data_IF_621885032819
#
_entry.id   IF_621885032819
#
_cell.length_a   1.000
_cell.length_b   1.000
_cell.length_c   1.000
_cell.angle_alpha   90.00
_cell.angle_beta   90.00
_cell.angle_gamma   90.00
#
_symmetry.space_group_name_H-M   'P 1'
#
loop_
_entity.id
_entity.type
_entity.pdbx_description
1 polymer ?
#
# COMPACT_ATOMS: atom_id res chain seq x y z
N UNK A 1 26.07 18.17 0.93
CA UNK A 1 25.68 19.63 2.53
C UNK A 1 24.09 19.37 1.84
N UNK A 2 23.24 18.65 3.23
CA UNK A 2 21.92 18.47 3.10
C UNK A 2 21.05 19.86 3.88
N UNK A 3 20.63 20.63 3.52
CA UNK A 3 19.80 21.46 4.65
C UNK A 3 19.04 20.79 4.74
N UNK A 4 19.35 21.33 6.56
CA UNK A 4 18.55 20.75 7.81
C UNK A 4 16.75 21.08 6.77
N UNK A 5 16.20 20.13 6.82
CA UNK A 5 14.90 20.14 6.22
C UNK A 5 14.47 20.45 7.91
N UNK A 6 13.15 21.40 7.98
CA UNK A 6 12.49 21.73 9.20
C UNK A 6 11.57 20.43 9.66
N UNK A 7 10.88 20.15 10.80
CA UNK A 7 9.72 19.36 11.00
C UNK A 7 9.03 19.28 9.99
N UNK A 8 8.82 17.96 10.04
CA UNK A 8 8.29 17.79 8.78
C UNK A 8 6.32 18.15 8.82
N UNK A 9 5.95 19.53 7.96
CA UNK A 9 4.82 19.78 8.25
C UNK A 9 3.73 18.51 7.75
N UNK A 10 3.32 18.36 9.16
CA UNK A 10 2.49 17.33 9.73
C UNK A 10 0.80 17.57 8.47
N UNK A 11 0.19 16.81 7.97
CA UNK A 11 -1.05 16.81 7.21
C UNK A 11 -2.38 17.71 8.30
N UNK A 12 -3.14 18.46 7.72
CA UNK A 12 -4.17 19.05 8.58
C UNK A 12 -5.02 17.97 8.39
N UNK A 13 -5.01 17.22 9.53
CA UNK A 13 -6.27 16.15 10.11
C UNK A 13 -7.40 16.98 9.86
N UNK A 14 -8.78 16.52 9.57
CA UNK A 14 -10.04 16.99 10.05
C UNK A 14 -11.02 15.66 10.57
N UNK A 15 -11.20 15.22 11.91
CA UNK A 15 -11.58 14.65 12.39
C UNK A 15 -13.00 14.02 12.17
N UNK A 16 -13.89 15.00 12.07
CA UNK A 16 -15.28 14.47 11.63
C UNK A 16 -15.33 14.16 10.50
N UNK A 17 -14.37 14.33 9.64
CA UNK A 17 -14.38 14.15 7.83
C UNK A 17 -13.67 12.91 7.94
N UNK A 18 -12.50 12.83 8.21
CA UNK A 18 -11.58 11.38 7.92
C UNK A 18 -12.39 10.64 8.84
N UNK A 19 -13.31 10.57 9.66
CA UNK A 19 -13.88 9.23 10.65
C UNK A 19 -14.92 8.73 9.65
N UNK A 20 -15.75 10.04 9.07
CA UNK A 20 -16.50 9.51 8.07
C UNK A 20 -15.86 8.20 6.79
N UNK A 21 -14.64 8.93 6.37
CA UNK A 21 -13.91 8.44 5.45
C UNK A 21 -13.64 6.75 5.62
N UNK A 22 -13.03 6.98 7.13
CA UNK A 22 -12.55 5.22 7.58
C UNK A 22 -13.70 4.65 7.48
N UNK A 23 -14.95 5.33 8.10
CA UNK A 23 -16.05 4.15 8.20
C UNK A 23 -16.78 4.22 7.12
N UNK A 24 -16.76 4.74 6.14
CA UNK A 24 -17.00 4.43 4.68
C UNK A 24 -16.24 2.97 4.19
N UNK A 25 -14.89 2.75 4.67
CA UNK A 25 -13.75 2.06 3.88
C UNK A 25 -14.37 0.84 5.11
N UNK A 26 -14.84 1.00 5.94
CA UNK A 26 -15.60 -0.74 6.88
C UNK A 26 -16.39 -0.86 6.43
N UNK A 27 -17.41 -0.05 5.82
CA UNK A 27 -19.08 -0.61 5.43
C UNK A 27 -19.30 -0.58 4.59
N UNK A 28 -18.25 -0.23 3.10
CA UNK A 28 -18.36 -1.43 2.31
C UNK A 28 -17.69 -2.32 2.14
N UNK A 29 -16.61 -2.82 2.90
CA UNK A 29 -15.83 -3.71 3.63
C UNK A 29 -16.86 -4.63 3.87
N UNK A 30 -17.52 -4.36 5.02
CA UNK A 30 -18.70 -5.24 5.46
C UNK A 30 -19.95 -5.72 4.66
N UNK A 31 -19.92 -4.75 3.67
CA UNK A 31 -21.16 -4.80 2.73
C UNK A 31 -20.65 -5.91 1.70
N UNK A 32 -19.73 -5.55 1.23
CA UNK A 32 -19.05 -6.38 0.15
C UNK A 32 -18.52 -7.97 0.61
N UNK A 33 -18.29 -7.74 1.83
CA UNK A 33 -18.12 -9.26 2.15
C UNK A 33 -19.39 -10.29 2.43
N UNK A 34 -20.22 -9.36 2.90
CA UNK A 34 -21.82 -10.19 3.45
C UNK A 34 -22.28 -10.45 2.01
N UNK A 35 -22.48 -9.69 0.77
CA UNK A 35 -22.83 -9.41 0.11
C UNK A 35 -22.54 -10.99 -1.09
N UNK A 36 -20.83 -10.92 -0.83
CA UNK A 36 -20.49 -11.94 -2.00
C UNK A 36 -20.55 -13.08 -0.97
N UNK A 37 -21.02 -13.61 0.30
CA UNK A 37 -20.35 -14.43 1.57
C UNK A 37 -19.67 -15.19 1.70
N UNK A 38 -18.27 -14.32 1.24
CA UNK A 38 -17.23 -14.61 1.23
C UNK A 38 -16.57 -14.08 1.46
N UNK A 39 -14.91 -13.63 2.05
CA UNK A 39 -13.80 -12.66 2.31
C UNK A 39 -13.52 -12.72 3.76
N UNK A 40 -12.64 -11.43 3.96
CA UNK A 40 -11.92 -11.11 5.23
C UNK A 40 -12.46 -9.84 5.54
N UNK A 41 -13.73 -9.66 6.30
CA UNK A 41 -13.45 -8.87 6.98
C UNK A 41 -12.61 -7.82 7.77
N UNK A 42 -12.05 -8.72 8.59
CA UNK A 42 -11.49 -8.26 10.13
C UNK A 42 -10.42 -7.43 9.64
N UNK A 43 -9.04 -7.76 8.97
CA UNK A 43 -8.43 -6.92 8.74
C UNK A 43 -8.88 -5.61 8.37
N UNK A 44 -9.16 -5.41 7.32
CA UNK A 44 -10.14 -3.75 6.57
C UNK A 44 -10.48 -3.57 7.52
N UNK A 45 -11.12 -3.68 8.53
CA UNK A 45 -11.74 -2.96 9.67
C UNK A 45 -10.81 -2.45 10.47
N UNK A 46 -10.07 -3.55 10.76
CA UNK A 46 -8.99 -2.66 11.51
C UNK A 46 -7.86 -1.96 11.03
N UNK A 47 -7.67 -1.80 10.28
CA UNK A 47 -6.31 -1.02 9.35
C UNK A 47 -6.72 -0.14 8.76
N UNK A 48 -8.65 0.19 8.95
CA UNK A 48 -8.73 1.55 8.35
C UNK A 48 -8.13 3.05 8.23
N UNK A 49 -7.98 2.88 9.35
CA UNK A 49 -7.11 4.43 10.05
C UNK A 49 -6.23 4.46 9.13
N UNK A 50 -5.39 4.00 9.56
CA UNK A 50 -3.88 3.44 9.35
C UNK A 50 -3.96 3.66 7.94
N UNK A 51 -4.05 2.96 6.90
CA UNK A 51 -4.26 3.34 5.46
C UNK A 51 -4.97 4.11 4.88
N UNK A 52 -5.92 4.87 5.87
CA UNK A 52 -6.88 6.03 4.87
C UNK A 52 -5.85 6.84 5.00
N UNK A 53 -4.60 7.43 6.72
CA UNK A 53 -4.29 8.02 6.74
C UNK A 53 -2.95 8.32 5.31
N UNK A 54 -2.27 7.29 5.50
CA UNK A 54 -1.26 6.89 3.97
C UNK A 54 -1.76 7.35 3.23
N UNK A 55 -2.94 6.67 2.04
CA UNK A 55 -3.14 6.25 1.13
C UNK A 55 -3.83 8.33 0.39
N UNK A 56 -4.44 9.02 1.82
CA UNK A 56 -4.95 10.70 1.45
C UNK A 56 -3.71 11.26 2.13
N UNK A 57 -3.45 11.23 2.73
CA UNK A 57 -2.02 12.11 2.95
C UNK A 57 -0.55 12.03 2.46
N UNK A 58 -0.12 11.04 2.54
CA UNK A 58 1.06 10.31 2.65
C UNK A 58 1.65 10.07 1.27
N UNK A 59 0.89 9.56 0.24
CA UNK A 59 0.79 8.74 -0.88
C UNK A 59 0.50 9.91 -2.25
N UNK A 60 1.76 9.88 -2.98
CA UNK A 60 1.60 10.69 -4.05
C UNK A 60 1.23 10.03 -5.35
N UNK A 61 -0.26 9.95 -5.72
CA UNK A 61 -0.44 8.88 -6.68
C UNK A 61 -1.68 9.70 -7.39
N UNK A 62 -1.93 9.44 -8.92
CA UNK A 62 -2.76 9.84 -9.84
C UNK A 62 -3.90 8.86 -10.03
N UNK A 63 -5.09 8.94 -9.28
CA UNK A 63 -6.38 8.04 -10.11
C UNK A 63 -6.49 8.04 -11.34
N UNK A 64 -6.57 9.23 -12.30
CA UNK A 64 -6.96 9.35 -13.47
C UNK A 64 -5.54 8.78 -14.39
N UNK A 65 -4.45 8.68 -13.70
CA UNK A 65 -3.26 7.76 -14.83
C UNK A 65 -1.97 6.87 -13.46
N UNK A 66 -3.10 5.59 -13.17
CA UNK A 66 -2.42 4.93 -12.58
C UNK A 66 -0.88 4.01 -12.82
N UNK A 67 -0.67 4.76 -14.10
CA UNK A 67 0.82 4.25 -14.89
C UNK A 67 1.88 5.18 -14.33
N UNK A 68 1.24 6.68 -13.65
CA UNK A 68 2.45 7.57 -13.82
C UNK A 68 3.73 7.14 -13.51
N UNK A 69 5.08 7.09 -13.95
CA UNK A 69 5.94 6.80 -13.41
C UNK A 69 6.80 6.35 -12.17
N UNK A 70 6.12 8.24 -11.89
CA UNK A 70 6.73 8.57 -10.21
C UNK A 70 6.26 8.60 -9.42
N UNK A 71 4.89 7.55 -9.95
CA UNK A 71 3.55 7.67 -8.48
C UNK A 71 4.66 6.78 -7.20
N UNK A 72 3.84 6.68 -5.62
CA UNK A 72 4.13 6.28 -4.79
C UNK A 72 3.82 4.60 -5.17
N UNK A 73 4.31 4.14 -4.28
CA UNK A 73 3.59 2.58 -4.80
C UNK A 73 3.31 2.01 -3.14
N UNK A 74 2.13 1.12 -3.77
CA UNK A 74 1.64 0.56 -2.34
C UNK A 74 1.20 -1.27 -2.69
N UNK A 75 2.00 -1.80 -2.11
CA UNK A 75 1.36 -3.53 -2.05
C UNK A 75 0.83 -3.79 -0.80
N UNK A 76 -0.13 -4.54 -0.83
CA UNK A 76 -0.57 -5.18 -0.34
C UNK A 76 -0.48 -6.21 0.60
N UNK A 77 0.72 -6.75 1.21
CA UNK A 77 1.04 -7.97 1.56
C UNK A 77 0.34 -8.91 2.17
N UNK A 78 -0.38 -8.98 2.87
CA UNK A 78 -1.58 -8.98 4.08
C UNK A 78 -2.79 -8.57 2.75
N UNK A 79 -2.83 -9.66 1.39
CA UNK A 79 -3.52 -9.74 0.66
C UNK A 79 -5.05 -10.20 0.58
N UNK A 80 -4.86 -11.00 1.59
CA UNK A 80 -6.44 -11.39 2.01
C UNK A 80 -7.17 -10.30 2.67
N UNK A 81 -6.85 -8.92 3.11
CA UNK A 81 -7.19 -7.94 3.00
C UNK A 81 -7.77 -6.98 1.98
N UNK A 82 -7.98 -7.65 0.55
CA UNK A 82 -8.26 -7.19 -0.31
C UNK A 82 -9.42 -5.50 -0.62
N UNK A 83 -10.28 -6.28 0.18
CA UNK A 83 -11.42 -5.65 0.46
C UNK A 83 -11.20 -4.03 0.79
N UNK A 84 -9.94 -3.86 1.71
CA UNK A 84 -9.57 -2.16 2.11
C UNK A 84 -8.42 -1.46 0.88
N UNK A 85 -7.73 -2.00 -0.03
CA UNK A 85 -7.22 -1.80 -1.28
C UNK A 85 -8.46 -1.20 -2.25
N UNK A 86 -9.31 -1.82 -2.47
CA UNK A 86 -10.46 -2.12 -3.71
C UNK A 86 -10.97 -0.67 -2.72
N UNK A 87 -11.73 -0.62 -1.56
CA UNK A 87 -12.28 0.55 -1.18
C UNK A 87 -11.58 1.85 -1.02
N UNK A 88 -10.46 1.94 -1.02
CA UNK A 88 -9.63 2.89 -1.36
C UNK A 88 -9.47 3.17 -3.31
N UNK A 89 -9.28 2.72 -3.47
CA UNK A 89 -9.20 2.85 -5.21
C UNK A 89 -10.51 3.66 -5.55
N UNK A 90 -11.70 2.66 -5.18
CA UNK A 90 -12.99 3.02 -5.48
C UNK A 90 -13.23 4.85 -4.94
N UNK A 91 -13.09 4.76 -3.52
CA UNK A 91 -13.22 6.13 -3.24
C UNK A 91 -12.37 7.45 -3.97
N UNK A 92 -11.08 6.94 -4.02
CA UNK A 92 -10.16 7.79 -4.81
C UNK A 92 -10.36 7.72 -6.25
N UNK A 93 -10.85 7.38 -7.29
CA UNK A 93 -11.65 7.54 -8.01
C UNK A 93 -10.69 6.89 -9.09
N UNK A 94 -10.49 5.77 -8.92
CA UNK A 94 -9.14 5.12 -9.71
C UNK A 94 -11.18 4.33 -10.33
N UNK A 95 -10.28 3.69 -11.45
CA UNK A 95 -11.55 2.64 -12.57
C UNK A 95 -11.55 1.32 -11.48
N UNK A 96 -12.51 1.67 -10.53
CA UNK A 96 -12.95 0.41 -9.63
C UNK A 96 -14.36 1.66 -8.99
N UNK A 97 -15.36 1.20 -10.09
CA UNK A 97 -16.52 1.94 -9.96
C UNK A 97 -17.51 0.68 -8.76
N UNK A 98 -18.70 1.48 -8.17
CA UNK A 98 -19.17 0.71 -7.17
C UNK A 98 -19.63 -0.65 -7.37
N UNK A 99 -20.38 -0.65 -8.63
CA UNK A 99 -20.56 -1.77 -9.24
C UNK A 99 -19.16 -3.05 -9.26
N UNK A 100 -18.16 -2.71 -9.06
CA UNK A 100 -17.10 -3.90 -9.15
C UNK A 100 -17.36 -3.84 -7.45
N UNK A 101 -17.37 -3.19 -6.73
CA UNK A 101 -17.07 -3.63 -5.05
C UNK A 101 -18.65 -4.16 -4.77
N UNK A 102 -19.33 -4.32 -5.80
CA UNK A 102 -21.05 -5.22 -5.18
C UNK A 102 -20.92 -6.33 -5.88
N UNK A 103 -20.03 -6.21 -6.82
CA UNK A 103 -19.14 -7.85 -7.36
C UNK A 103 -18.07 -8.68 -7.12
N UNK A 104 -17.67 -8.01 -5.62
CA UNK A 104 -16.70 -9.08 -5.02
C UNK A 104 -16.65 -9.87 -5.06
N UNK A 105 -15.86 -10.76 -4.88
CA UNK A 105 -15.18 -12.52 -5.40
C UNK A 105 -16.44 -12.72 -6.37
N UNK A 106 -17.00 -12.20 -7.57
CA UNK A 106 -18.28 -12.71 -8.71
C UNK A 106 -17.11 -12.60 -9.76
N UNK A 107 -17.38 -14.10 -10.49
CA UNK A 107 -16.85 -14.57 -11.64
C UNK A 107 -16.18 -13.49 -12.18
N UNK A 108 -15.49 -13.02 -12.98
CA UNK A 108 -15.12 -12.01 -14.06
C UNK A 108 -15.55 -10.33 -13.57
N UNK A 109 -15.40 -10.78 -12.05
CA UNK A 109 -15.18 -9.04 -11.33
C UNK A 109 -13.39 -8.18 -11.56
N UNK A 110 -13.78 -7.17 -11.04
CA UNK A 110 -12.30 -6.77 -11.14
C UNK A 110 -11.71 -6.56 -9.40
N UNK A 111 -12.19 -7.19 -9.12
CA UNK A 111 -12.24 -7.39 -7.22
C UNK A 111 -12.38 -8.63 -6.80
N UNK A 112 -11.47 -9.32 -7.23
CA UNK A 112 -10.78 -11.18 -6.73
C UNK A 112 -10.55 -11.00 -5.57
N UNK A 113 -10.85 -12.37 -4.32
CA UNK A 113 -10.76 -12.32 -3.12
C UNK A 113 -9.21 -12.12 -2.70
N UNK A 114 -8.02 -11.82 -3.37
CA UNK A 114 -6.85 -11.24 -3.38
C UNK A 114 -6.79 -10.94 -4.42
N UNK A 115 -5.67 -9.37 -4.16
CA UNK A 115 -5.48 -8.66 -5.66
C UNK A 115 -4.84 -9.29 -6.58
N UNK A 116 -5.12 -8.77 -7.62
CA UNK A 116 -4.42 -9.96 -8.65
C UNK A 116 -3.80 -7.90 -9.74
N UNK A 117 -2.68 -8.46 -10.22
CA UNK A 117 -2.09 -7.33 -10.86
C UNK A 117 -2.51 -6.95 -11.77
N UNK A 118 -3.08 -5.41 -11.59
CA UNK A 118 -3.45 -4.75 -12.85
C UNK A 118 -3.74 -3.41 -12.31
N UNK A 119 -2.05 -3.21 -12.95
CA UNK A 119 -1.37 -1.64 -12.90
C UNK A 119 -2.54 -0.39 -13.17
N UNK A 120 -3.14 -1.23 -14.32
CA UNK A 120 -4.28 0.66 -14.73
C UNK A 120 -5.64 0.75 -13.90
N UNK A 121 -6.07 -0.36 -12.74
CA UNK A 121 -6.62 0.08 -11.73
C UNK A 121 -6.23 0.15 -10.65
N UNK A 122 -4.64 0.33 -10.60
CA UNK A 122 -3.39 0.85 -9.18
C UNK A 122 -3.74 -0.77 -8.14
N UNK A 123 -3.35 -1.60 -8.62
CA UNK A 123 -3.29 -2.86 -8.53
C UNK A 123 -1.57 -3.13 -8.62
N UNK A 124 -0.84 -2.84 -7.72
CA UNK A 124 0.80 -2.84 -7.78
C UNK A 124 1.51 -4.41 -8.27
N UNK A 125 0.50 -5.41 -7.19
CA UNK A 125 1.64 -6.68 -8.00
C UNK A 125 -0.06 -7.38 -7.22
N UNK A 126 0.04 -9.08 -7.71
CA UNK A 126 -0.65 -9.82 -7.09
C UNK A 126 -0.34 -10.46 -5.65
N UNK A 127 -1.32 -10.38 -4.97
CA UNK A 127 -0.71 -10.70 -3.38
C UNK A 127 -1.83 -12.08 -2.82
N UNK A 128 -1.58 -12.66 -1.86
CA UNK A 128 -2.58 -13.84 -1.51
C UNK A 128 -1.79 -14.68 -0.32
N UNK A 129 -0.59 -15.39 -1.08
CA UNK A 129 0.14 -16.27 -0.84
C UNK A 129 1.28 -14.93 0.47
N UNK A 130 1.13 -15.36 1.64
CA UNK A 130 1.66 -14.35 2.59
C UNK A 130 3.14 -14.17 2.68
N UNK A 131 3.88 -13.28 2.69
CA UNK A 131 5.14 -12.79 3.16
C UNK A 131 5.76 -12.19 1.24
N UNK A 132 5.27 -12.87 0.25
CA UNK A 132 5.45 -12.38 -1.22
C UNK A 132 5.34 -10.69 -1.22
N UNK A 133 4.23 -10.17 -0.99
CA UNK A 133 3.75 -8.85 -0.90
C UNK A 133 5.16 -8.16 -0.43
N UNK A 134 5.48 -8.30 0.93
CA UNK A 134 6.62 -7.78 1.12
C UNK A 134 8.07 -7.96 0.55
N UNK A 135 8.23 -8.87 0.28
CA UNK A 135 9.36 -8.85 -0.63
C UNK A 135 9.03 -8.52 -2.02
N UNK A 136 7.95 -8.12 -2.32
CA UNK A 136 7.59 -7.52 -4.07
C UNK A 136 8.13 -5.99 -3.53
N UNK A 137 7.53 -5.69 -2.49
CA UNK A 137 7.90 -4.05 -1.78
C UNK A 137 9.73 -3.91 -1.92
N UNK A 138 9.89 -4.74 -1.09
CA UNK A 138 11.60 -4.56 -1.51
C UNK A 138 12.64 -4.79 -2.41
N UNK A 139 11.47 -5.90 -3.45
CA UNK A 139 11.93 -5.58 -4.95
C UNK A 139 11.72 -4.48 -5.70
N UNK A 140 10.69 -3.78 -5.56
CA UNK A 140 9.84 -2.12 -5.95
C UNK A 140 11.32 -1.29 -5.64
N UNK A 141 11.12 -1.09 -4.15
CA UNK A 141 12.50 -0.31 -3.79
C UNK A 141 13.90 -0.56 -4.53
N UNK A 142 14.03 -1.01 -4.40
CA UNK A 142 15.71 -1.72 -5.15
C UNK A 142 15.61 -0.92 -6.29
N UNK A 143 14.66 -1.46 -6.83
CA UNK A 143 14.06 -1.03 -8.61
C UNK A 143 14.64 0.66 -8.50
N UNK A 144 13.72 1.38 -7.95
CA UNK A 144 13.24 3.00 -7.33
C UNK A 144 14.97 3.43 -7.00
N UNK A 145 15.75 2.52 -6.29
CA UNK A 145 17.00 2.61 -6.35
C UNK A 145 17.81 2.99 -7.55
N UNK A 146 17.82 1.96 -7.91
CA UNK A 146 18.98 1.75 -9.54
C UNK A 146 18.19 2.56 -10.17
N UNK A 147 17.18 2.73 -10.49
CA UNK A 147 16.15 3.60 -11.49
C UNK A 147 16.75 5.47 -11.09
N UNK A 148 16.62 6.02 -10.00
CA UNK A 148 17.33 7.11 -9.29
C UNK A 148 18.81 7.17 -9.76
N UNK A 149 19.50 6.11 -9.16
CA UNK A 149 21.38 6.34 -9.53
C UNK A 149 21.26 6.53 -10.76
N UNK A 150 20.75 5.86 -12.03
CA UNK A 150 21.34 6.02 -13.03
C UNK A 150 20.36 7.07 -13.62
N UNK A 151 19.33 7.43 -13.54
CA UNK A 151 18.67 8.54 -14.16
C UNK A 151 18.64 9.91 -13.51
N UNK A 152 18.79 10.14 -11.93
CA UNK A 152 18.21 11.17 -11.74
C UNK A 152 20.25 12.32 -12.03
N UNK A 153 19.63 13.35 -12.07
CA UNK A 153 20.69 14.26 -12.20
C UNK A 153 20.44 15.63 -11.39
N UNK A 154 21.60 16.37 -11.41
CA UNK A 154 21.36 17.53 -10.24
C UNK A 154 20.36 18.48 -11.24
N UNK A 155 19.64 18.73 -10.08
CA UNK A 155 18.34 19.64 -10.37
C UNK A 155 17.05 18.95 -10.78
N UNK A 156 17.20 17.43 -11.30
CA UNK A 156 16.50 16.73 -11.92
C UNK A 156 16.56 15.30 -10.79
N UNK A 157 15.54 15.16 -10.09
CA UNK A 157 14.87 14.17 -9.66
C UNK A 157 13.91 13.64 -9.71
N UNK A 158 14.35 13.16 -10.80
CA UNK A 158 12.93 12.10 -11.81
C UNK A 158 12.16 10.61 -11.38
N UNK A 159 13.35 10.01 -10.68
CA UNK A 159 12.81 8.78 -9.36
C UNK A 159 13.11 9.33 -7.99
N UNK A 160 11.70 9.80 -7.45
CA UNK A 160 11.72 10.24 -6.19
C UNK A 160 10.38 10.06 -5.82
N UNK A 161 10.24 8.30 -5.34
CA UNK A 161 9.23 7.91 -4.78
C UNK A 161 9.26 6.93 -3.50
N UNK A 162 8.05 6.84 -2.52
CA UNK A 162 8.23 5.83 -1.70
C UNK A 162 7.66 4.23 -2.13
N UNK A 163 8.02 3.42 -1.72
CA UNK A 163 7.20 2.18 -1.45
C UNK A 163 6.64 2.12 -0.04
N UNK A 164 5.32 1.45 -0.47
CA UNK A 164 4.66 0.77 1.11
C UNK A 164 4.55 0.08 0.49
N UNK A 165 4.40 -0.85 1.77
CA UNK A 165 3.58 -1.93 2.35
C UNK A 165 2.64 -2.15 3.56
N UNK A 166 2.02 -3.39 3.25
CA UNK A 166 0.77 -3.23 4.61
C UNK A 166 1.12 -4.86 4.50
N UNK A 167 1.05 -5.05 6.02
CA UNK A 167 1.86 -6.30 6.14
C UNK A 167 0.85 -6.62 7.19
N UNK A 168 0.75 -8.70 7.30
CA UNK A 168 -0.12 -9.05 8.59
C UNK A 168 1.19 -9.65 9.13
N UNK A 169 0.83 -10.26 10.65
CA UNK A 169 1.45 -10.53 11.50
C UNK A 169 1.67 -12.64 10.60
N UNK A 170 1.26 -12.79 9.55
CA UNK A 170 1.35 -14.03 8.43
C UNK A 170 2.70 -13.58 7.58
N UNK A 171 2.58 -12.32 7.34
CA UNK A 171 3.55 -11.76 6.16
C UNK A 171 4.93 -12.10 7.15
N UNK A 172 4.81 -11.95 8.59
CA UNK A 172 5.87 -11.86 9.34
C UNK A 172 6.25 -13.31 9.89
N UNK A 173 5.66 -13.75 9.95
CA UNK A 173 5.79 -15.46 10.14
C UNK A 173 6.63 -16.07 9.53
N UNK A 174 6.44 -15.71 7.67
CA UNK A 174 6.76 -16.24 6.67
C UNK A 174 8.31 -15.93 6.19
N UNK A 175 9.23 -17.19 6.35
CA UNK A 175 10.55 -16.87 6.22
C UNK A 175 10.83 -15.90 4.74
N UNK A 176 10.21 -16.06 3.85
CA UNK A 176 10.38 -15.00 2.27
C UNK A 176 10.69 -13.63 2.97
N UNK A 177 9.86 -13.49 4.16
CA UNK A 177 9.77 -11.65 4.45
C UNK A 177 11.01 -11.56 5.07
N UNK A 178 11.61 -12.81 6.09
CA UNK A 178 12.74 -12.39 6.60
C UNK A 178 14.33 -12.75 5.82
N UNK A 179 14.04 -13.01 4.69
CA UNK A 179 15.06 -12.88 3.72
C UNK A 179 15.40 -11.31 3.38
N UNK A 180 13.90 -11.00 2.69
CA UNK A 180 13.63 -9.80 2.06
C UNK A 180 14.09 -8.45 2.83
N UNK A 181 13.56 -8.90 4.68
CA UNK A 181 14.09 -7.75 5.35
C UNK A 181 15.74 -7.16 5.05
N UNK A 182 16.32 -8.61 5.89
CA UNK A 182 17.32 -8.77 5.75
C UNK A 182 18.28 -8.09 5.19
N UNK A 183 17.49 -8.58 3.31
CA UNK A 183 18.61 -7.64 2.78
C UNK A 183 18.37 -5.99 2.38
N UNK A 184 16.85 -5.98 2.26
CA UNK A 184 16.32 -4.37 2.75
C UNK A 184 17.51 -3.30 3.90
N UNK A 185 17.49 -3.95 4.71
CA UNK A 185 18.23 -3.41 5.89
C UNK A 185 19.57 -3.11 5.39
N UNK A 186 20.17 -4.47 5.03
CA UNK A 186 21.75 -4.10 4.30
C UNK A 186 21.80 -3.23 3.34
N UNK A 187 20.87 -3.07 2.44
CA UNK A 187 21.05 -2.31 1.36
C UNK A 187 20.57 -0.44 1.80
N UNK A 188 20.00 -0.37 2.83
CA UNK A 188 19.78 0.83 3.12
C UNK A 188 18.43 1.55 2.32
N UNK A 189 17.37 0.64 1.94
CA UNK A 189 16.53 1.09 1.23
C UNK A 189 15.35 2.34 1.80
N UNK A 190 15.72 3.55 2.32
CA UNK A 190 15.15 4.92 2.98
C UNK A 190 13.98 5.03 2.51
N UNK A 191 13.41 4.38 0.86
CA UNK A 191 12.25 4.29 0.56
C UNK A 191 11.27 3.35 0.71
N UNK A 192 11.43 2.68 1.43
CA UNK A 192 10.60 1.36 1.65
C UNK A 192 9.98 1.59 3.51
N UNK A 193 8.60 1.64 3.24
CA UNK A 193 8.18 2.38 4.43
C UNK A 193 6.65 1.09 4.67
N UNK A 194 7.12 -0.09 5.86
CA UNK A 194 5.84 -0.86 5.57
C UNK A 194 5.29 -1.08 7.13
N UNK A 195 4.01 -0.73 6.86
CA UNK A 195 2.85 -0.77 8.25
C UNK A 195 2.43 -2.20 8.45
N UNK A 196 2.82 -2.32 9.46
CA UNK A 196 2.52 -3.74 10.29
C UNK A 196 1.22 -3.64 10.68
N UNK A 197 0.06 -4.54 10.55
CA UNK A 197 -1.05 -4.38 11.50
C UNK A 197 -0.67 -5.29 12.39
N UNK A 198 -0.50 -5.21 13.56
CA UNK A 198 -0.32 -6.22 14.88
C UNK A 198 -1.52 -5.62 15.34
N UNK A 199 -2.14 -7.08 15.15
CA UNK A 199 -3.39 -7.23 16.48
C UNK A 199 -3.82 -8.33 16.95
N UNK A 200 -2.82 -9.46 17.13
CA UNK A 200 -2.68 -10.08 18.30
C UNK A 200 -3.57 -11.60 17.25
N UNK A 201 -3.86 -11.37 16.16
CA UNK A 201 -4.83 -12.26 15.80
C UNK A 201 -4.42 -12.94 14.38
N UNK A 202 -4.20 -14.52 14.48
CA UNK A 202 -4.01 -15.31 13.48
C UNK A 202 -5.63 -16.12 12.69
N UNK A 203 -5.30 -17.15 12.26
CA UNK A 203 -6.43 -17.91 11.44
C UNK A 203 -7.02 -18.72 12.30
N UNK A 204 -5.80 -19.18 13.58
CA UNK A 204 -5.95 -20.55 14.22
C UNK A 204 -6.71 -20.07 15.71
N UNK A 205 -6.47 -18.33 16.25
CA UNK A 205 -6.43 -17.55 17.06
C UNK A 205 -5.54 -16.52 17.17
N UNK A 206 -5.72 -16.76 18.97
CA UNK A 206 -4.62 -15.33 19.17
C UNK A 206 -2.88 -15.50 18.61
N UNK A 207 -2.49 -14.71 18.45
CA UNK A 207 -0.42 -15.16 18.00
C UNK A 207 -0.18 -16.02 19.08
N UNK A 208 -0.07 -15.68 20.09
CA UNK A 208 0.37 -16.34 21.48
C UNK A 208 0.60 -17.68 21.28
N UNK A 209 -0.28 -18.25 20.59
CA UNK A 209 -0.19 -19.47 20.05
C UNK A 209 1.00 -20.09 19.79
N UNK A 210 1.49 -19.33 18.73
CA UNK A 210 2.95 -19.71 17.68
C UNK A 210 3.21 -18.68 17.37
N UNK A 211 3.55 -17.06 17.27
CA UNK A 211 4.36 -16.06 17.51
C UNK A 211 4.32 -15.26 18.54
N UNK A 212 5.57 -15.30 19.38
CA UNK A 212 6.06 -15.03 20.63
C UNK A 212 6.88 -13.69 20.79
N UNK A 213 7.59 -13.73 19.44
CA UNK A 213 8.95 -12.98 19.23
C UNK A 213 8.68 -11.37 19.28
N UNK A 214 9.97 -10.75 19.68
CA UNK A 214 10.17 -9.59 19.55
C UNK A 214 10.49 -9.36 18.08
N UNK A 215 9.13 -8.62 17.52
CA UNK A 215 9.23 -8.81 15.85
C UNK A 215 10.22 -7.08 15.52
N UNK A 216 10.01 -6.05 16.60
CA UNK A 216 10.86 -4.74 16.59
C UNK A 216 12.44 -5.42 16.54
N UNK A 217 12.71 -5.75 17.71
CA UNK A 217 13.73 -6.22 17.96
C UNK A 217 14.62 -7.07 17.02
N UNK A 218 13.89 -7.65 16.58
CA UNK A 218 14.17 -8.34 14.98
C UNK A 218 14.42 -7.68 14.18
N UNK A 219 13.39 -6.99 13.80
CA UNK A 219 13.51 -5.77 12.56
C UNK A 219 15.28 -4.71 12.86
N UNK A 220 15.07 -4.23 14.31
CA UNK A 220 16.29 -3.33 14.54
C UNK A 220 17.38 -3.64 14.28
N UNK A 221 17.54 -5.22 14.43
CA UNK A 221 18.93 -6.40 14.01
C UNK A 221 18.87 -6.00 12.69
N UNK A 222 18.13 -6.33 11.71
CA UNK A 222 18.17 -6.35 10.32
C UNK A 222 18.38 -4.70 9.77
N UNK A 223 18.47 -3.73 10.97
CA UNK A 223 19.08 -2.44 10.62
C UNK A 223 17.67 -1.32 10.00
N UNK A 224 16.60 -1.69 10.56
CA UNK A 224 15.86 -0.98 10.67
C UNK A 224 15.48 0.12 10.87
N UNK A 225 14.84 1.28 10.75
CA UNK A 225 14.41 2.18 11.30
C UNK A 225 12.57 1.62 11.95
N UNK A 226 12.46 1.98 13.45
CA UNK A 226 11.15 0.52 13.78
C UNK A 226 10.57 1.49 14.63
N UNK A 227 9.29 1.53 14.19
CA UNK A 227 8.04 3.08 15.55
C UNK A 227 6.84 2.10 15.55
N UNK A 228 6.85 2.27 16.55
CA UNK A 228 6.00 1.74 17.44
C UNK A 228 4.30 2.97 17.98
N UNK A 229 3.09 2.55 17.43
CA UNK A 229 2.00 3.54 17.47
C UNK A 229 0.66 2.70 17.68
N UNK A 230 -0.23 3.21 17.98
CA UNK A 230 -1.78 3.29 17.57
C UNK A 230 -2.33 3.44 16.90
N UNK A 231 -2.47 2.19 15.49
CA UNK A 231 -2.95 2.20 14.10
C UNK A 231 -4.59 2.77 14.22
N UNK A 232 -5.24 3.12 15.35
CA UNK A 232 -6.53 3.56 15.26
C UNK A 232 -6.09 5.20 15.61
N UNK A 233 -5.04 5.81 16.08
CA UNK A 233 -4.47 6.93 16.61
C UNK A 233 -4.13 7.29 14.73
N UNK A 234 -4.95 8.45 14.20
CA UNK A 234 -4.46 9.01 12.63
C UNK A 234 -3.55 10.06 12.82
N UNK A 235 -3.35 11.01 14.02
CA UNK A 235 -2.08 11.55 14.35
C UNK A 235 -1.09 11.22 14.53
N UNK A 236 -1.02 10.05 15.64
CA UNK A 236 0.10 9.06 15.77
C UNK A 236 0.63 8.35 14.13
N UNK A 237 -0.18 7.82 13.63
CA UNK A 237 -0.24 7.47 12.32
C UNK A 237 0.44 8.33 11.24
N UNK A 238 -0.12 9.71 11.24
CA UNK A 238 0.87 10.55 10.44
C UNK A 238 1.89 11.16 10.92
N UNK A 239 2.32 10.94 12.33
CA UNK A 239 3.58 11.53 12.94
C UNK A 239 4.31 10.59 12.54
N UNK A 240 4.21 9.19 12.83
CA UNK A 240 5.13 7.85 12.17
C UNK A 240 5.40 8.01 10.46
N UNK A 241 4.37 8.11 9.92
CA UNK A 241 4.66 8.41 8.52
C UNK A 241 5.51 9.07 7.94
N UNK A 242 5.30 10.63 8.59
CA UNK A 242 6.13 11.56 8.21
C UNK A 242 7.64 11.29 8.78
N UNK A 243 7.54 10.87 9.80
CA UNK A 243 9.02 10.48 10.41
C UNK A 243 10.09 9.99 9.65
N UNK A 244 9.59 8.34 9.19
CA UNK A 244 9.72 7.46 8.42
C UNK A 244 10.01 8.10 6.92
N UNK A 245 9.62 8.84 6.56
CA UNK A 245 9.73 9.65 5.36
C UNK A 245 11.08 10.42 5.42
N UNK A 246 11.85 10.89 6.09
CA UNK A 246 12.76 11.68 6.37
C UNK A 246 14.03 10.87 6.92
N UNK A 247 14.17 9.74 6.98
CA UNK A 247 15.05 8.47 6.98
C UNK A 247 15.42 7.99 5.91
N UNK A 248 16.33 8.45 5.24
CA UNK A 248 16.68 8.25 4.00
C UNK A 248 17.70 6.86 4.13
N UNK A 249 18.45 6.59 4.93
CA UNK A 249 19.40 5.50 5.05
C UNK A 249 18.95 4.25 5.44
N UNK A 250 17.98 3.50 5.77
CA UNK A 250 17.21 2.64 5.94
C UNK A 250 16.22 2.54 5.84
N UNK A 251 14.98 1.29 5.40
CA UNK A 251 13.77 1.15 5.40
C UNK A 251 13.39 1.54 6.71
N UNK A 252 11.76 1.80 6.84
CA UNK A 252 10.92 1.87 8.01
C UNK A 252 9.90 0.71 8.51
N UNK A 253 9.59 0.31 9.47
CA UNK A 253 8.85 -0.53 10.27
C UNK A 253 7.27 0.54 10.81
N UNK A 254 6.52 0.18 10.59
CA UNK A 254 5.98 0.77 11.33
C UNK A 254 4.56 0.07 11.93
N UNK A 255 4.96 -0.48 13.32
CA UNK A 255 3.93 -1.33 14.00
C UNK A 255 2.84 -0.34 14.19
N UNK A 256 1.71 -0.77 14.01
CA UNK A 256 0.61 -0.63 14.13
C UNK A 256 -0.19 -1.28 14.82
N UNK A 257 -0.69 -0.80 16.08
CA UNK A 257 -1.12 -1.92 17.30
C UNK A 257 -2.80 -1.19 16.54
N UNK A 258 -3.16 -2.62 16.41
CA UNK A 258 -4.84 -2.48 15.83
C UNK A 258 -5.65 -3.64 16.81
N UNK A 259 -7.10 -3.70 16.39
CA UNK A 259 -7.49 -5.00 16.51
C UNK A 259 -8.68 -5.12 15.70
N UNK A 260 -8.42 -5.89 15.21
CA UNK A 260 -8.87 -7.13 14.36
C UNK A 260 -10.78 -6.85 14.78
N UNK A 261 -11.20 -6.39 13.22
CA UNK A 261 -13.09 -6.20 12.98
C UNK A 261 -13.19 -4.94 13.61
N UNK A 262 -12.07 -4.26 13.94
CA UNK A 262 -12.97 -2.98 14.72
C UNK A 262 -13.95 -2.74 14.90
N UNK A 263 -14.85 -2.12 16.49
CA UNK A 263 -16.26 -2.07 16.04
C UNK A 263 -17.27 -2.87 15.53
N UNK A 264 -16.74 -4.46 15.39
CA UNK A 264 -17.64 -5.35 15.81
C UNK A 264 -17.97 -5.44 17.25
N UNK A 265 -19.16 -5.31 17.52
CA UNK A 265 -19.49 -5.62 18.89
C UNK A 265 -18.89 -7.13 19.58
N UNK A 266 -19.13 -8.04 18.76
CA UNK A 266 -18.80 -9.70 19.11
C UNK A 266 -17.93 -10.40 18.28
N UNK A 267 -17.54 -9.67 17.19
CA UNK A 267 -16.08 -10.23 16.36
C UNK A 267 -15.10 -9.59 16.52
N UNK A 268 -14.36 -8.03 16.97
CA UNK A 268 -13.78 -7.88 17.66
C UNK A 268 -12.81 -8.26 17.96
N UNK A 269 -11.37 -8.88 18.02
CA UNK A 269 -10.34 -9.55 18.39
C UNK A 269 -11.09 -11.25 18.60
N UNK A 270 -11.26 -11.66 17.40
CA UNK A 270 -11.73 -12.73 16.92
C UNK A 270 -11.03 -13.31 15.99
N UNK A 271 -10.79 -14.31 16.63
CA UNK A 271 -10.26 -15.28 14.74
C UNK A 271 -11.36 -15.07 13.98
N UNK A 272 -12.80 -15.26 14.45
CA UNK A 272 -13.96 -15.75 13.42
C UNK A 272 -13.88 -14.90 12.39
N UNK A 273 -13.62 -13.57 12.86
CA UNK A 273 -13.65 -12.60 11.86
C UNK A 273 -12.31 -12.36 10.89
N UNK A 274 -11.59 -12.89 10.78
CA UNK A 274 -10.46 -12.73 10.03
C UNK A 274 -11.33 -13.51 8.78
N UNK A 275 -11.41 -14.51 8.89
CA UNK A 275 -12.23 -15.14 7.42
C UNK A 275 -13.57 -15.76 7.07
N UNK A 276 -14.32 -15.32 7.61
CA UNK A 276 -15.38 -15.32 7.32
C UNK A 276 -16.67 -13.65 7.24
N UNK A 277 -17.29 -13.74 6.47
CA UNK A 277 -18.79 -12.92 6.51
C UNK A 277 -19.16 -12.56 8.26
N UNK A 278 -19.32 -11.22 8.82
CA UNK A 278 -19.80 -10.92 10.31
C UNK A 278 -20.93 -11.33 10.36
N UNK A 279 -21.95 -11.74 9.35
CA UNK A 279 -22.81 -11.98 9.69
C UNK A 279 -24.06 -10.50 9.36
N UNK A 280 -25.26 -10.90 8.46
CA UNK A 280 -26.45 -9.26 8.71
C UNK A 280 -26.65 -8.63 9.89
N UNK A 281 -26.93 -9.20 10.90
CA UNK A 281 -26.86 -8.93 12.30
C UNK A 281 -26.02 -7.85 12.45
N UNK A 282 -24.35 -8.78 13.11
CA UNK A 282 -23.68 -8.12 13.16
C UNK A 282 -23.37 -7.04 12.56
N UNK A 283 -23.11 -7.05 10.80
CA UNK A 283 -22.96 -6.06 10.15
C UNK A 283 -24.14 -4.69 11.06
N UNK A 284 -25.49 -5.20 11.25
CA UNK A 284 -26.50 -4.14 11.43
C UNK A 284 -25.41 -2.89 12.80
N UNK A 285 -25.25 -4.32 14.00
CA UNK A 285 -24.99 -3.44 15.20
C UNK A 285 -23.83 -2.76 14.87
N UNK A 286 -22.15 -3.39 13.72
CA UNK A 286 -21.32 -2.70 13.85
C UNK A 286 -21.70 -1.31 13.10
N UNK A 287 -22.38 -1.27 12.35
CA UNK A 287 -22.77 0.08 11.44
C UNK A 287 -24.00 0.98 12.41
N UNK A 288 -24.52 0.62 13.34
CA UNK A 288 -25.32 1.52 14.67
C UNK A 288 -23.94 1.98 15.63
N UNK A 289 -23.29 1.14 15.96
CA UNK A 289 -21.87 1.38 17.33
C UNK A 289 -20.98 2.47 15.95
N UNK A 290 -20.55 2.46 14.95
CA UNK A 290 -20.04 3.25 14.50
C UNK A 290 -20.93 4.37 14.07
N UNK A 291 -21.96 4.85 14.14
CA UNK A 291 -23.20 5.71 13.97
C UNK A 291 -23.45 5.86 12.56
N UNK A 292 -22.78 4.95 11.72
CA UNK A 292 -23.08 4.54 10.35
C UNK A 292 -24.92 4.36 9.62
N UNK A 293 -25.29 4.50 8.77
CA UNK A 293 -26.41 4.07 8.23
C UNK A 293 -26.46 2.73 7.58
N UNK A 294 -27.93 1.97 8.50
CA UNK A 294 -27.34 0.80 8.17
C UNK A 294 -28.41 0.05 6.68
N UNK A 295 -29.54 1.14 6.61
CA UNK A 295 -29.90 1.15 4.45
C UNK A 295 -29.65 2.25 4.07
N UNK A 296 -29.15 2.43 2.81
CA UNK A 296 -28.79 1.03 1.73
C UNK A 296 -27.62 0.83 2.65
N UNK A 297 -27.25 -0.26 2.11
CA UNK A 297 -25.82 -0.87 1.51
C UNK A 297 -25.32 -0.45 0.88
N UNK A 298 -24.08 -0.23 0.92
CA UNK A 298 -22.84 0.31 0.15
C UNK A 298 -23.49 1.99 -0.20
N UNK A 299 -23.91 2.34 1.00
CA UNK A 299 -23.84 3.90 1.07
C UNK A 299 -22.56 4.61 1.37
N UNK A 300 -22.22 5.18 0.89
CA UNK A 300 -21.27 6.39 0.61
C UNK A 300 -21.85 8.06 0.71
N UNK A 301 -21.42 8.80 1.54
CA UNK A 301 -21.67 10.23 1.15
C UNK A 301 -21.08 11.15 0.65
N UNK A 302 -21.80 11.75 -0.04
CA UNK A 302 -21.17 13.26 -0.94
C UNK A 302 -19.91 13.59 -0.57
N UNK A 303 -19.73 13.71 1.01
CA UNK A 303 -18.59 14.54 2.16
C UNK A 303 -17.59 13.55 1.83
N UNK A 304 -17.41 12.56 1.51
CA UNK A 304 -16.96 11.62 1.41
C UNK A 304 -15.95 10.99 -0.22
N UNK A 305 -16.85 10.95 -0.90
CA UNK A 305 -16.60 11.28 -2.32
C UNK A 305 -15.74 12.68 -2.66
N UNK A 306 -16.48 13.37 -2.35
CA UNK A 306 -15.80 14.78 -2.54
C UNK A 306 -14.17 15.28 -1.67
N UNK A 307 -14.26 14.60 -0.81
CA UNK A 307 -12.64 14.74 0.54
C UNK A 307 -11.85 13.52 -0.77
N UNK A 308 -11.92 12.36 -0.28
CA UNK A 308 -11.67 11.37 -1.47
C UNK A 308 -10.79 11.26 -2.43
N UNK A 309 -12.09 11.78 -3.74
CA UNK A 309 -11.62 12.29 -5.03
C UNK A 309 -11.04 13.97 -5.37
N UNK A 310 -10.85 14.47 -4.25
CA UNK A 310 -9.62 15.47 -3.95
C UNK A 310 -8.53 15.05 -4.44
N UNK A 311 -8.09 13.75 -4.46
CA UNK A 311 -6.66 13.00 -5.07
C UNK A 311 -6.91 13.44 -6.97
N UNK A 312 -8.04 13.56 -7.44
CA UNK A 312 -7.57 13.43 -8.76
C UNK A 312 -7.07 14.58 -9.40
N UNK A 313 -7.40 15.85 -8.72
CA UNK A 313 -6.93 17.33 -8.56
C UNK A 313 -5.84 16.92 -8.28
N UNK A 314 -5.36 16.67 -7.23
CA UNK A 314 -3.87 16.65 -6.26
C UNK A 314 -3.02 15.81 -7.39
N UNK A 315 -3.67 14.75 -7.78
CA UNK A 315 -2.74 13.93 -8.59
C UNK A 315 -2.63 14.17 -9.69
N UNK A 316 -3.07 14.93 -10.43
CA UNK A 316 -3.26 15.96 -11.63
C UNK A 316 -1.87 16.79 -11.67
N UNK A 317 -2.20 17.42 -10.52
CA UNK A 317 -0.73 18.51 -10.13
C UNK A 317 0.61 17.90 -10.15
N UNK A 318 0.32 17.03 -9.26
CA UNK A 318 1.96 15.99 -8.70
C UNK A 318 2.36 15.69 -10.30
N UNK A 319 1.62 14.99 -11.00
CA UNK A 319 2.03 15.15 -12.28
C UNK A 319 2.46 15.59 -13.11
N UNK A 320 1.45 16.54 -13.67
CA UNK A 320 2.05 17.64 -14.30
C UNK A 320 3.42 18.50 -13.92
N UNK A 321 3.60 18.28 -12.41
CA UNK A 321 4.71 19.14 -11.57
C UNK A 321 6.00 18.25 -12.09
N UNK A 322 5.83 16.69 -12.00
CA UNK A 322 6.79 15.80 -12.69
C UNK A 322 7.09 15.66 -13.88
N UNK A 323 5.83 16.03 -15.02
CA UNK A 323 6.30 16.55 -16.47
C UNK A 323 7.05 17.73 -16.75
N UNK A 324 6.87 19.04 -16.24
CA UNK A 324 7.53 19.85 -16.08
C UNK A 324 9.10 19.71 -15.95
N UNK A 325 9.46 18.85 -14.79
CA UNK A 325 10.90 18.49 -14.68
C UNK A 325 11.55 17.66 -15.67
N UNK A 326 10.39 16.62 -15.95
CA UNK A 326 10.86 15.44 -17.05
C UNK A 326 11.14 16.48 -18.63
N UNK A 327 10.49 17.43 -19.05
CA UNK A 327 10.96 17.86 -20.13
C UNK A 327 12.09 18.78 -19.92
N UNK A 328 12.56 19.55 -18.55
CA UNK A 328 13.72 19.93 -18.77
C UNK A 328 15.06 18.90 -18.65
N UNK A 329 14.61 17.82 -17.88
CA UNK A 329 15.51 16.88 -17.83
C UNK A 329 15.79 16.69 -19.45
N UNK A 330 14.81 16.05 -20.19
CA UNK A 330 15.15 15.55 -21.61
C UNK A 330 15.86 16.58 -22.26
N UNK A 331 15.72 18.07 -22.23
CA UNK A 331 16.30 18.77 -22.75
C UNK A 331 17.74 19.12 -22.68
N UNK A 332 17.60 18.65 -21.05
CA UNK A 332 19.55 19.10 -20.31
C UNK A 332 20.49 17.55 -21.05
N UNK A 333 19.56 16.19 -20.78
CA UNK A 333 20.08 15.23 -21.05
C UNK A 333 19.40 13.87 -22.10
N UNK A 334 19.40 14.58 -23.04
CA UNK A 334 18.72 13.86 -24.39
C UNK A 334 19.23 12.65 -24.43
N UNK A 335 20.46 12.01 -24.11
CA UNK A 335 20.87 10.30 -24.63
C UNK A 335 20.29 9.33 -22.97
N UNK A 336 19.97 10.24 -22.01
CA UNK A 336 19.30 9.39 -20.79
C UNK A 336 17.85 9.30 -21.25
N UNK A 337 17.09 10.49 -21.65
CA UNK A 337 16.19 10.51 -21.63
C UNK A 337 15.50 9.22 -22.72
N UNK A 338 16.10 9.55 -23.99
CA UNK A 338 15.78 8.17 -24.80
C UNK A 338 16.05 7.37 -24.29
N UNK A 339 17.18 6.54 -23.13
CA UNK A 339 16.90 5.62 -22.53
C UNK A 339 16.01 5.01 -21.68
N UNK A 340 15.60 5.99 -21.43
CA UNK A 340 14.41 6.03 -20.31
C UNK A 340 13.50 5.56 -20.94
N UNK A 341 12.74 5.98 -22.30
CA UNK A 341 11.88 6.05 -22.93
C UNK A 341 11.86 5.11 -23.75
N UNK A 342 13.06 4.21 -24.26
CA UNK A 342 13.30 2.84 -24.37
C UNK A 342 12.79 1.99 -23.38
N UNK A 343 13.41 2.35 -22.50
CA UNK A 343 13.06 0.83 -21.19
C UNK A 343 11.53 0.90 -20.56
N UNK A 344 11.05 2.44 -20.72
CA UNK A 344 9.53 2.04 -20.30
C UNK A 344 8.84 1.69 -21.63
N UNK A 345 8.84 1.74 -22.50
CA UNK A 345 8.21 1.00 -23.87
C UNK A 345 8.90 -0.75 -23.52
N UNK A 346 9.62 -0.93 -22.97
CA UNK A 346 10.35 -2.54 -22.87
C UNK A 346 11.03 -3.11 -24.18
N UNK A 347 11.93 -1.53 -25.04
CA UNK A 347 12.31 -2.29 -26.09
C UNK A 347 13.96 -1.93 -25.73
N UNK A 348 14.73 -3.11 -26.29
CA UNK A 348 16.15 -3.44 -26.07
C UNK A 348 16.64 -2.22 -27.46
N UNK A 349 17.91 -2.32 -27.06
CA UNK A 349 18.66 -1.70 -27.75
C UNK A 349 18.99 -2.36 -29.28
N UNK A 350 19.45 -1.27 -30.38
CA UNK A 350 19.34 -1.74 -31.91
C UNK A 350 20.95 -2.57 -31.46
N UNK A 351 20.44 -3.59 -32.51
CA UNK A 351 22.00 -4.57 -32.23
C UNK A 351 22.58 -5.34 -31.13
N UNK A 352 21.61 -5.25 -30.67
CA UNK A 352 22.28 -6.38 -29.23
C UNK A 352 22.26 -7.50 -28.72
N UNK A 353 21.88 -8.31 -30.21
CA UNK A 353 21.69 -9.60 -30.33
C UNK A 353 23.32 -9.98 -30.88
N UNK A 354 24.25 -8.81 -31.40
CA UNK A 354 25.45 -8.63 -32.26
C UNK A 354 26.41 -9.00 -31.36
N UNK A 355 25.75 -8.89 -29.41
CA UNK A 355 27.11 -8.67 -28.46
C UNK A 355 27.08 -10.64 -27.78
N UNK A 356 26.11 -11.37 -28.95
CA UNK A 356 25.99 -12.76 -28.15
C UNK A 356 27.05 -13.54 -28.68
N UNK A 357 28.15 -13.77 -27.65
CA UNK A 357 29.13 -15.11 -28.17
C UNK A 357 28.93 -15.86 -28.85
N UNK A 358 29.43 -16.56 -30.15
CA UNK A 358 29.36 -17.91 -31.28
C UNK A 358 30.45 -18.66 -30.26
N UNK A 359 30.21 -19.83 -30.41
CA UNK A 359 31.13 -20.44 -29.78
C UNK A 359 31.79 -21.61 -30.83
N UNK A 360 32.55 -22.40 -31.44
CA UNK A 360 32.15 -23.70 -31.97
C UNK A 360 31.68 -24.58 -31.60
N UNK A 361 31.70 -25.88 -32.38
CA UNK A 361 31.30 -27.11 -31.72
C UNK A 361 32.80 -27.65 -31.43
N UNK A 362 32.50 -28.12 -29.80
CA UNK A 362 34.23 -28.84 -29.31
C UNK A 362 34.42 -29.67 -30.52
N UNK A 363 35.82 -30.19 -30.97
CA UNK A 363 36.33 -30.73 -31.72
C UNK A 363 36.49 -32.13 -30.49
N UNK A 364 35.63 -33.27 -31.34
CA UNK A 364 36.16 -34.73 -30.94
C UNK A 364 37.25 -35.55 -30.37
#
# INVERSE_FOLDING_TARGET
MIVAQGTPKLPALNPELDQLCVNAIRALTMDAVEQARSGHPGMPMGMADAAYVLWRYFMRHNPRNPLWPNRDRLVLSAGHGSMLLYALLHLSGYDMPMEEIQRFRQWGSATPGHPEYDPHRGVETTTGPLGQGFANAVGMALAAHLLAERFNRPGFPIVDHFVYAIASDGDLMEGISHEAASLAGHWGLGRLIVLYDDNDVSIDGPTDLAFTEDVAGRFRAYGWHVLDLDGHDRAAVAQALAEAQQVEDRPSLLICHTHIAYGSPNKQDRAEAHGAPLGAEEVRRTKERLGWPVEPPFYVPEAVYAHMRGLIEEGARWEAEWRARWEGYAAAYPELAAEWERWWRGELPEGWEEAIPTFPPSPD
#
